data_IF_961383985247
#
_entry.id   IF_961383985247
#
_cell.length_a   1.000
_cell.length_b   1.000
_cell.length_c   1.000
_cell.angle_alpha   90.00
_cell.angle_beta   90.00
_cell.angle_gamma   90.00
#
_symmetry.space_group_name_H-M   'P 1'
#
loop_
_entity.id
_entity.type
_entity.pdbx_description
1 polymer ?
#
# COMPACT_ATOMS: atom_id res chain seq x y z
N UNK A 1 16.81 6.63 6.91
CA UNK A 1 16.23 6.51 5.51
C UNK A 1 17.03 7.08 4.72
N UNK A 2 17.72 6.58 3.43
CA UNK A 2 18.47 6.37 2.21
C UNK A 2 17.64 7.02 1.16
N UNK A 3 18.34 8.07 0.38
CA UNK A 3 17.71 8.86 -0.70
C UNK A 3 18.65 9.00 -1.36
N UNK A 4 18.03 9.11 -3.29
CA UNK A 4 18.97 9.20 -4.37
C UNK A 4 18.98 10.61 -4.42
N UNK A 5 20.28 11.34 -4.79
CA UNK A 5 20.13 12.89 -4.76
C UNK A 5 20.56 13.06 -6.25
N UNK A 6 19.44 13.58 -7.10
CA UNK A 6 19.24 13.53 -8.45
C UNK A 6 20.25 14.19 -8.83
N UNK A 7 21.31 15.44 -8.40
CA UNK A 7 22.35 16.14 -8.98
C UNK A 7 23.78 15.13 -8.83
N UNK A 8 24.00 15.04 -7.91
CA UNK A 8 25.02 13.87 -8.05
C UNK A 8 24.98 12.39 -7.96
N UNK A 9 23.94 12.21 -8.31
CA UNK A 9 23.45 10.81 -8.45
C UNK A 9 23.51 9.60 -7.65
N UNK A 10 24.26 10.31 -6.25
CA UNK A 10 24.51 9.14 -5.15
C UNK A 10 23.49 8.95 -3.88
N UNK A 11 23.72 8.02 -3.20
CA UNK A 11 23.02 7.63 -2.00
C UNK A 11 23.28 8.58 -0.47
N UNK A 12 22.32 9.31 0.08
CA UNK A 12 22.40 10.39 0.99
C UNK A 12 21.82 9.24 2.22
N UNK A 13 22.28 9.26 3.57
CA UNK A 13 21.36 9.26 4.54
C UNK A 13 21.25 10.23 5.61
N UNK A 14 19.77 10.05 5.63
CA UNK A 14 18.97 10.75 6.61
C UNK A 14 17.99 9.92 7.50
N UNK A 15 17.88 10.84 8.70
CA UNK A 15 17.17 10.59 10.56
C UNK A 15 16.27 11.85 10.90
N UNK A 16 15.15 11.61 11.04
CA UNK A 16 14.19 12.09 11.84
C UNK A 16 13.76 13.39 10.65
N UNK A 17 13.89 14.33 11.93
CA UNK A 17 13.74 15.71 11.41
C UNK A 17 14.87 16.30 10.20
N UNK A 18 15.32 15.46 9.71
CA UNK A 18 16.75 15.56 9.07
C UNK A 18 16.01 15.77 7.93
N UNK A 19 15.30 14.45 7.47
CA UNK A 19 15.01 14.11 5.68
C UNK A 19 14.12 15.34 5.11
N UNK A 20 14.96 15.43 3.70
CA UNK A 20 14.69 16.50 2.90
C UNK A 20 13.68 16.92 2.08
N UNK A 21 12.98 17.68 1.41
CA UNK A 21 11.82 17.12 0.52
C UNK A 21 11.88 16.28 -0.62
N UNK A 22 11.13 15.32 -1.18
CA UNK A 22 11.80 13.90 -1.85
C UNK A 22 10.22 13.55 -2.42
N UNK A 23 10.65 13.14 -3.34
CA UNK A 23 9.67 11.93 -4.80
C UNK A 23 9.91 11.02 -4.04
N UNK A 24 9.13 10.00 -4.65
CA UNK A 24 9.35 8.76 -4.37
C UNK A 24 8.35 8.00 -5.60
N UNK A 25 9.71 6.90 -5.75
CA UNK A 25 9.04 5.97 -6.99
C UNK A 25 8.32 4.94 -6.44
N UNK A 26 6.59 4.61 -6.85
CA UNK A 26 6.36 3.67 -6.62
C UNK A 26 6.29 2.65 -8.22
N UNK A 27 6.22 1.54 -8.26
CA UNK A 27 6.08 0.84 -9.47
C UNK A 27 5.96 -0.47 -9.00
N UNK A 28 6.30 -1.46 -9.96
CA UNK A 28 6.09 -2.71 -10.31
C UNK A 28 7.67 -3.28 -10.50
N UNK A 29 8.13 -4.34 -10.08
CA UNK A 29 9.37 -4.66 -9.95
C UNK A 29 9.55 -5.26 -11.70
N UNK A 30 10.58 -5.12 -12.73
CA UNK A 30 10.81 -6.15 -13.35
C UNK A 30 11.65 -7.16 -13.82
N UNK A 31 12.56 -7.63 -14.46
CA UNK A 31 13.63 -8.52 -14.25
C UNK A 31 14.77 -7.61 -13.90
N UNK A 32 15.27 -6.76 -14.53
CA UNK A 32 16.16 -5.40 -14.53
C UNK A 32 15.85 -4.65 -13.14
N UNK A 33 16.32 -4.70 -12.00
CA UNK A 33 16.02 -3.22 -11.34
C UNK A 33 17.46 -3.11 -10.84
N UNK A 34 17.06 -1.74 -10.54
CA UNK A 34 18.50 -0.80 -10.09
C UNK A 34 18.57 -1.23 -8.62
N UNK A 35 19.94 -2.08 -8.31
CA UNK A 35 20.25 -2.53 -6.55
C UNK A 35 21.03 -1.66 -5.89
N UNK A 36 20.75 -1.64 -4.62
CA UNK A 36 21.35 -0.74 -3.72
C UNK A 36 22.71 -0.92 -3.96
N UNK A 37 23.57 -2.17 -3.97
CA UNK A 37 24.77 -2.66 -4.40
C UNK A 37 25.65 -1.83 -5.68
N UNK A 38 24.28 -1.63 -6.73
CA UNK A 38 24.87 -1.11 -8.20
C UNK A 38 24.95 0.34 -7.75
N UNK A 39 24.23 1.23 -7.05
CA UNK A 39 24.96 2.15 -6.53
C UNK A 39 25.62 3.02 -5.32
N UNK A 40 25.40 1.89 -4.28
CA UNK A 40 26.82 2.49 -3.07
C UNK A 40 28.41 2.69 -3.57
N UNK A 41 28.73 2.71 -3.88
CA UNK A 41 29.78 2.39 -4.44
C UNK A 41 30.29 3.99 -5.27
N UNK A 42 29.87 3.43 -6.67
CA UNK A 42 29.77 4.51 -7.92
C UNK A 42 28.90 6.00 -7.91
N UNK A 43 27.63 5.18 -7.14
CA UNK A 43 26.43 6.59 -7.88
C UNK A 43 25.76 5.68 -8.49
N UNK A 44 24.90 6.05 -9.07
CA UNK A 44 23.82 5.68 -9.92
C UNK A 44 24.41 6.17 -11.22
N UNK A 45 24.47 5.24 -12.44
CA UNK A 45 24.80 5.80 -13.85
C UNK A 45 23.25 5.80 -14.49
N UNK A 46 23.44 7.06 -15.16
CA UNK A 46 22.72 7.71 -15.94
C UNK A 46 22.54 6.87 -16.93
N UNK A 47 21.16 6.10 -17.52
CA UNK A 47 20.83 5.55 -19.17
C UNK A 47 21.15 4.03 -18.60
N UNK A 48 21.19 3.93 -17.11
CA UNK A 48 20.94 2.04 -16.79
C UNK A 48 19.82 1.56 -16.90
N UNK A 49 18.80 2.47 -16.46
CA UNK A 49 17.22 2.25 -16.32
C UNK A 49 16.38 3.35 -16.48
N UNK A 50 15.31 2.92 -17.38
CA UNK A 50 14.87 4.14 -18.12
C UNK A 50 13.85 4.50 -17.20
N UNK A 51 13.32 3.62 -16.30
CA UNK A 51 12.94 4.00 -14.80
C UNK A 51 13.16 4.65 -13.78
N UNK A 52 14.17 4.82 -13.33
CA UNK A 52 15.01 5.48 -12.84
C UNK A 52 15.54 6.97 -13.14
N UNK A 53 15.79 6.92 -14.53
CA UNK A 53 15.99 8.11 -15.53
C UNK A 53 15.15 9.03 -15.24
N UNK A 54 13.91 8.66 -15.90
CA UNK A 54 12.88 9.37 -16.02
C UNK A 54 12.21 9.89 -14.68
N UNK A 55 12.37 8.86 -13.68
CA UNK A 55 12.02 9.36 -12.05
C UNK A 55 12.95 10.71 -11.59
N UNK A 56 13.90 10.79 -11.67
CA UNK A 56 14.82 11.43 -10.96
C UNK A 56 14.79 13.09 -12.61
N UNK A 57 14.47 12.77 -14.12
CA UNK A 57 14.03 14.01 -14.56
C UNK A 57 13.06 14.81 -14.15
N UNK A 58 11.58 13.61 -13.87
CA UNK A 58 10.51 14.12 -13.28
C UNK A 58 10.80 14.83 -11.77
N UNK A 59 11.64 14.38 -11.18
CA UNK A 59 12.22 14.99 -9.68
C UNK A 59 12.68 16.41 -9.66
N UNK A 60 13.74 16.55 -10.74
CA UNK A 60 13.85 17.99 -11.36
C UNK A 60 13.14 18.72 -12.01
N UNK A 61 12.34 18.22 -12.34
CA UNK A 61 10.92 19.36 -13.18
C UNK A 61 10.23 19.85 -11.84
N UNK A 62 10.15 19.21 -10.97
CA UNK A 62 9.45 19.31 -10.11
C UNK A 62 10.07 20.01 -9.03
N UNK A 63 11.38 20.54 -8.95
CA UNK A 63 12.15 21.19 -8.08
C UNK A 63 12.73 20.69 -6.94
N UNK A 64 12.84 19.07 -6.89
CA UNK A 64 13.01 17.78 -6.16
C UNK A 64 14.50 17.97 -6.24
N UNK A 65 15.11 17.65 -5.23
CA UNK A 65 16.71 17.20 -5.37
C UNK A 65 16.39 15.72 -4.76
N UNK A 66 15.67 15.23 -4.27
CA UNK A 66 15.91 13.57 -3.52
C UNK A 66 14.59 13.04 -4.11
N UNK A 67 15.37 11.50 -4.25
CA UNK A 67 13.68 10.19 -4.79
C UNK A 67 14.77 9.63 -3.64
N UNK A 68 13.34 8.57 -3.72
CA UNK A 68 13.34 7.47 -2.68
C UNK A 68 12.87 6.20 -3.58
N UNK A 69 13.66 5.20 -4.14
CA UNK A 69 12.94 3.65 -4.64
C UNK A 69 13.37 2.95 -3.97
N UNK A 70 12.56 2.09 -3.48
CA UNK A 70 12.85 0.96 -2.69
C UNK A 70 14.10 -0.17 -3.37
N UNK A 71 14.25 -0.46 -4.59
CA UNK A 71 14.58 -1.11 -4.85
C UNK A 71 16.30 -0.44 -4.58
N UNK A 72 17.11 0.86 -4.85
CA UNK A 72 18.45 1.25 -4.51
C UNK A 72 18.50 2.03 -3.44
N UNK A 73 17.46 2.04 -2.55
CA UNK A 73 17.39 3.23 -1.35
C UNK A 73 17.50 2.13 -0.67
N UNK A 74 16.93 1.00 -0.27
CA UNK A 74 17.21 -0.01 0.83
C UNK A 74 18.66 -0.70 0.72
N UNK A 75 19.08 -1.02 1.35
CA UNK A 75 19.41 -2.19 2.03
C UNK A 75 19.35 -3.95 2.14
N UNK A 76 18.50 -4.17 1.00
CA UNK A 76 17.91 -5.67 1.09
C UNK A 76 18.40 -7.08 1.78
N UNK A 77 19.87 -6.71 1.82
CA UNK A 77 20.96 -8.04 2.21
C UNK A 77 20.97 -7.54 3.77
N UNK A 78 20.92 -6.55 4.44
CA UNK A 78 20.67 -5.94 5.81
C UNK A 78 19.23 -6.52 6.13
N UNK A 79 19.11 -7.57 6.71
CA UNK A 79 17.54 -8.06 7.57
C UNK A 79 17.11 -6.79 8.44
N UNK A 80 18.20 -6.08 9.03
CA UNK A 80 18.14 -5.10 9.85
C UNK A 80 16.78 -4.30 9.56
N UNK A 81 17.89 -3.55 8.45
CA UNK A 81 17.29 -2.29 7.28
C UNK A 81 16.25 -2.59 6.66
N UNK A 82 15.60 -4.14 6.17
CA UNK A 82 15.33 -4.19 6.07
C UNK A 82 13.44 -4.43 6.42
N UNK A 83 13.45 -4.99 7.77
CA UNK A 83 12.56 -5.09 8.54
C UNK A 83 12.10 -3.63 9.10
N UNK A 84 13.32 -2.21 9.46
CA UNK A 84 13.14 -1.04 9.68
C UNK A 84 12.61 -0.51 8.67
N UNK A 85 12.58 -0.88 7.28
CA UNK A 85 12.39 -0.26 5.95
C UNK A 85 10.35 -0.57 5.84
N UNK A 86 10.45 -2.26 6.06
CA UNK A 86 9.01 -2.22 5.76
C UNK A 86 8.14 -1.90 6.32
N UNK A 87 8.10 -1.52 8.21
CA UNK A 87 7.68 -1.03 9.09
C UNK A 87 7.85 0.84 9.13
N UNK A 88 8.44 1.09 8.39
CA UNK A 88 8.65 2.51 7.60
C UNK A 88 8.01 2.94 6.51
N UNK A 89 7.66 2.43 5.71
CA UNK A 89 7.40 2.51 4.52
C UNK A 89 6.57 3.23 3.93
N UNK A 90 5.50 2.98 4.98
CA UNK A 90 3.99 3.88 4.95
C UNK A 90 4.44 5.32 5.21
N UNK A 91 5.03 5.46 6.44
CA UNK A 91 5.36 6.86 6.81
C UNK A 91 6.44 7.25 5.65
N UNK A 92 7.47 6.90 5.02
CA UNK A 92 8.08 7.29 3.88
C UNK A 92 6.92 8.17 2.52
N UNK A 93 6.07 6.64 2.46
CA UNK A 93 5.14 7.48 1.32
C UNK A 93 4.46 8.95 1.73
N UNK A 94 3.86 8.45 2.93
CA UNK A 94 3.27 9.76 3.71
C UNK A 94 3.75 10.89 3.69
N UNK A 95 4.98 11.12 3.74
CA UNK A 95 5.83 12.17 4.28
C UNK A 95 6.34 12.74 2.35
N UNK A 96 6.31 12.09 1.58
CA UNK A 96 7.11 12.64 0.32
C UNK A 96 5.87 13.63 -0.20
N UNK A 97 6.76 14.63 -1.09
CA UNK A 97 5.81 15.33 -1.48
C UNK A 97 5.19 15.01 -2.43
N UNK A 98 5.53 13.83 -3.49
CA UNK A 98 4.89 13.02 -4.70
C UNK A 98 5.36 12.01 -5.11
N UNK A 99 4.15 11.19 -4.80
CA UNK A 99 4.36 9.78 -5.26
C UNK A 99 4.33 9.65 -7.24
N UNK A 100 5.38 8.87 -7.26
CA UNK A 100 5.38 8.90 -9.38
C UNK A 100 4.91 7.11 -9.24
N UNK A 101 3.81 7.11 -9.77
CA UNK A 101 3.31 5.75 -9.99
C UNK A 101 3.71 5.41 -11.31
N UNK A 102 4.78 4.53 -11.50
CA UNK A 102 5.37 4.25 -13.21
C UNK A 102 4.62 3.18 -13.69
N UNK A 103 3.80 3.09 -14.56
CA UNK A 103 3.09 2.14 -15.33
C UNK A 103 3.87 1.41 -16.34
N UNK A 104 4.60 0.31 -16.22
CA UNK A 104 5.23 -0.05 -16.76
C UNK A 104 4.86 -0.77 -18.27
N UNK A 105 3.62 -1.15 -17.68
CA UNK A 105 2.76 -2.15 -18.98
C UNK A 105 1.64 -0.54 -19.51
N UNK A 106 1.59 0.14 -19.29
CA UNK A 106 0.95 1.24 -20.12
C UNK A 106 1.79 1.86 -21.30
N UNK A 107 1.11 1.71 -22.37
CA UNK A 107 1.71 2.34 -23.59
C UNK A 107 1.45 4.28 -23.62
N UNK A 108 2.21 4.59 -24.05
CA UNK A 108 2.73 5.94 -24.31
C UNK A 108 1.22 6.78 -24.83
N UNK A 109 0.35 6.18 -25.78
CA UNK A 109 -0.59 6.30 -26.49
C UNK A 109 -1.92 6.54 -25.68
N UNK A 110 -1.60 6.62 -24.54
CA UNK A 110 -2.99 7.29 -23.22
C UNK A 110 -3.51 8.61 -23.44
N UNK A 111 -4.02 8.95 -22.95
CA UNK A 111 -5.45 10.22 -23.18
C UNK A 111 -4.80 10.68 -22.16
N UNK A 112 -4.24 11.64 -21.77
CA UNK A 112 -3.57 12.53 -20.32
C UNK A 112 -4.92 12.96 -20.44
N UNK A 113 -5.65 13.25 -19.05
CA UNK A 113 -7.33 13.86 -18.71
C UNK A 113 -7.13 14.22 -17.46
N UNK A 114 -7.31 14.99 -17.21
CA UNK A 114 -7.66 16.58 -16.52
C UNK A 114 -8.57 16.62 -15.47
N UNK A 115 -8.03 16.24 -14.03
CA UNK A 115 -8.87 16.54 -12.72
C UNK A 115 -9.90 17.36 -13.20
N UNK A 116 -9.57 18.38 -13.25
CA UNK A 116 -10.86 19.64 -13.70
C UNK A 116 -11.64 19.32 -14.70
N UNK A 117 -11.72 18.55 -15.89
CA UNK A 117 -12.18 18.49 -17.02
C UNK A 117 -12.72 17.47 -17.42
N UNK A 118 -12.19 15.80 -16.46
CA UNK A 118 -12.75 14.96 -16.77
C UNK A 118 -13.07 14.17 -15.10
N UNK A 119 -14.05 14.12 -14.75
CA UNK A 119 -14.66 13.95 -13.95
C UNK A 119 -14.81 12.02 -13.35
N UNK A 120 -15.02 11.37 -14.04
CA UNK A 120 -15.14 10.02 -14.60
C UNK A 120 -13.87 9.13 -14.71
N UNK A 121 -13.02 9.93 -15.45
CA UNK A 121 -11.64 9.56 -15.67
C UNK A 121 -11.43 8.22 -16.92
N UNK A 122 -10.33 7.55 -16.82
CA UNK A 122 -10.07 6.89 -17.87
C UNK A 122 -10.93 5.86 -18.09
N UNK A 123 -11.17 5.47 -18.99
CA UNK A 123 -12.25 3.86 -19.25
C UNK A 123 -11.90 3.01 -18.84
N UNK A 124 -12.44 1.80 -18.08
CA UNK A 124 -12.47 0.71 -17.16
C UNK A 124 -12.23 -0.26 -17.80
N UNK A 125 -11.57 -0.08 -19.20
CA UNK A 125 -11.08 -0.95 -19.97
C UNK A 125 -9.76 -0.72 -20.60
N UNK A 126 -9.41 0.60 -20.37
CA UNK A 126 -7.94 1.46 -20.90
C UNK A 126 -6.59 0.07 -20.33
N UNK A 127 -5.86 0.54 -20.95
CA UNK A 127 -4.97 -0.22 -20.36
C UNK A 127 -4.32 0.53 -18.73
N UNK A 128 -4.84 1.45 -18.72
CA UNK A 128 -4.23 1.80 -17.27
C UNK A 128 -5.51 1.68 -16.58
N UNK A 129 -6.65 1.14 -16.08
CA UNK A 129 -7.43 0.45 -15.89
C UNK A 129 -7.20 -0.91 -15.37
N UNK A 130 -6.51 -1.51 -16.61
CA UNK A 130 -6.07 -3.14 -16.37
C UNK A 130 -4.70 -3.34 -15.75
N UNK A 131 -3.89 -2.03 -15.78
CA UNK A 131 -2.39 -2.02 -15.18
C UNK A 131 -2.09 -3.33 -14.04
N UNK A 132 -1.13 -3.85 -14.17
CA UNK A 132 -0.54 -4.78 -12.93
C UNK A 132 0.11 -4.29 -11.56
N UNK A 133 -0.16 -2.62 -11.43
CA UNK A 133 0.07 -2.01 -10.43
C UNK A 133 -1.27 -2.05 -9.53
N UNK A 134 -2.30 -1.99 -10.35
CA UNK A 134 -3.45 -1.90 -9.19
C UNK A 134 -3.22 -3.35 -8.19
N UNK A 135 -3.05 -4.19 -9.39
CA UNK A 135 -2.93 -5.82 -8.54
C UNK A 135 -1.53 -6.17 -7.74
N UNK A 136 -1.15 -5.24 -7.56
CA UNK A 136 0.27 -5.65 -6.76
C UNK A 136 -0.30 -5.19 -5.07
N UNK A 137 0.09 -6.20 -4.18
CA UNK A 137 0.13 -5.78 -3.01
C UNK A 137 0.74 -4.91 -2.16
N UNK A 138 2.36 -4.49 -2.69
CA UNK A 138 2.63 -3.30 -1.75
C UNK A 138 2.13 -1.68 -2.13
N UNK A 139 1.52 -2.02 -3.98
CA UNK A 139 1.04 -0.99 -4.44
C UNK A 139 -0.04 -0.08 -3.51
N UNK A 140 -0.82 -0.94 -2.90
CA UNK A 140 -2.05 -0.38 -2.10
C UNK A 140 -1.57 0.45 -0.97
N UNK A 141 -0.78 0.44 -0.10
CA UNK A 141 -0.05 1.57 0.58
C UNK A 141 0.61 2.26 -0.40
N UNK A 142 1.35 2.35 -1.33
CA UNK A 142 2.00 3.41 -2.10
C UNK A 142 0.80 4.62 -2.89
N UNK A 143 -0.48 3.67 -3.17
CA UNK A 143 -1.50 4.61 -3.46
C UNK A 143 -1.96 5.35 -2.37
N UNK A 144 -2.63 4.90 -1.32
CA UNK A 144 -3.18 5.14 -0.28
C UNK A 144 -2.42 6.04 0.74
N UNK A 145 -0.88 6.55 1.04
CA UNK A 145 -0.66 6.81 2.23
C UNK A 145 -0.09 8.18 1.73
N UNK A 146 0.45 8.26 0.37
CA UNK A 146 0.49 9.72 -0.35
C UNK A 146 -0.47 11.00 -0.07
N UNK A 147 0.19 11.77 0.13
CA UNK A 147 -1.33 12.89 -0.52
C UNK A 147 -1.54 13.06 -1.74
N UNK A 148 -0.54 12.85 -2.72
CA UNK A 148 -0.21 13.22 -4.11
C UNK A 148 0.42 12.44 -4.56
N UNK A 149 -0.35 11.43 -5.52
CA UNK A 149 0.44 10.42 -6.56
C UNK A 149 -0.36 10.89 -8.00
N UNK A 150 1.08 10.68 -8.78
CA UNK A 150 0.85 11.22 -10.27
C UNK A 150 1.03 10.02 -11.10
N UNK A 151 0.66 9.53 -11.96
CA UNK A 151 0.71 8.04 -12.52
C UNK A 151 1.65 8.48 -14.28
N UNK A 152 2.32 7.79 -14.17
CA UNK A 152 2.51 7.44 -15.65
C UNK A 152 3.14 6.68 -16.37
N UNK A 153 2.87 6.45 -17.61
CA UNK A 153 3.04 5.47 -18.96
C UNK A 153 5.01 4.86 -18.68
N UNK A 154 4.71 3.66 -19.92
CA UNK A 154 6.30 3.76 -19.74
C UNK A 154 7.15 4.00 -20.18
N UNK A 155 6.69 4.99 -21.03
CA UNK A 155 7.77 6.50 -22.18
C UNK A 155 7.59 7.91 -20.79
N UNK A 156 7.07 7.37 -19.94
CA UNK A 156 7.08 8.88 -18.89
C UNK A 156 5.69 9.90 -18.81
N UNK A 157 5.66 9.45 -20.16
CA UNK A 157 4.02 10.25 -20.28
C UNK A 157 3.20 10.67 -19.20
N UNK A 158 3.01 11.87 -18.28
CA UNK A 158 1.94 11.80 -17.50
C UNK A 158 0.35 11.47 -18.05
N UNK A 159 -0.37 10.64 -17.26
CA UNK A 159 -1.67 10.30 -17.07
C UNK A 159 -2.32 10.95 -16.61
N UNK A 160 -2.49 10.92 -15.32
CA UNK A 160 -3.11 11.50 -14.54
C UNK A 160 -2.71 11.78 -12.86
N UNK A 161 -3.44 11.87 -12.39
CA UNK A 161 -3.63 12.37 -10.26
C UNK A 161 -4.67 11.60 -9.31
N UNK A 162 -4.05 11.48 -8.25
CA UNK A 162 -5.22 10.40 -7.64
C UNK A 162 -6.87 10.82 -7.08
N UNK A 163 -7.17 11.27 -8.15
CA UNK A 163 -8.41 12.03 -7.75
C UNK A 163 -9.87 11.71 -8.35
N UNK A 164 -10.22 10.46 -8.79
CA UNK A 164 -11.15 9.93 -9.75
C UNK A 164 -12.01 9.20 -9.37
N UNK A 165 -12.92 8.89 -10.35
CA UNK A 165 -13.65 8.04 -9.91
C UNK A 165 -13.31 6.98 -9.82
N UNK A 166 -12.69 6.69 -11.62
CA UNK A 166 -12.39 5.23 -11.98
C UNK A 166 -11.04 4.57 -10.83
N UNK A 167 -10.70 5.15 -10.20
CA UNK A 167 -9.71 4.57 -9.50
C UNK A 167 -10.49 3.90 -8.12
N UNK A 168 -11.97 4.39 -7.68
CA UNK A 168 -12.47 3.72 -6.75
C UNK A 168 -13.46 2.52 -7.79
N UNK A 169 -13.51 2.22 -8.94
CA UNK A 169 -13.95 1.33 -9.30
C UNK A 169 -13.33 0.39 -9.65
N UNK A 170 -11.75 0.72 -9.85
CA UNK A 170 -10.42 -0.37 -10.17
C UNK A 170 -10.29 -1.08 -9.05
N UNK A 171 -10.02 -0.27 -7.97
CA UNK A 171 -9.86 -0.63 -6.85
C UNK A 171 -10.95 -1.13 -5.47
N UNK A 172 -11.51 -0.69 -5.74
CA UNK A 172 -12.64 -1.15 -4.87
C UNK A 172 -12.75 -0.02 -3.33
N UNK A 173 -11.94 1.35 -3.45
CA UNK A 173 -11.43 1.84 -2.29
C UNK A 173 -12.58 2.86 -2.21
N UNK A 174 -13.29 3.43 -1.58
CA UNK A 174 -14.30 4.43 -1.85
C UNK A 174 -13.42 5.66 -1.67
N UNK A 175 -14.06 6.61 -2.43
CA UNK A 175 -13.44 7.98 -2.70
C UNK A 175 -12.67 8.65 -1.80
N UNK A 176 -13.27 8.54 -0.42
CA UNK A 176 -12.97 9.24 0.64
C UNK A 176 -12.10 8.80 1.52
N UNK A 177 -11.71 7.52 1.36
CA UNK A 177 -10.51 6.87 1.95
C UNK A 177 -9.31 6.65 0.89
N UNK A 178 -9.08 7.32 -0.23
CA UNK A 178 -8.51 7.35 -0.92
C UNK A 178 -7.12 8.81 -0.69
N UNK A 179 -7.88 9.27 0.32
CA UNK A 179 -7.21 10.34 1.25
C UNK A 179 -6.99 9.56 2.43
N UNK A 180 -5.45 9.28 2.66
CA UNK A 180 -5.05 8.99 3.55
C UNK A 180 -5.57 9.59 5.59
N UNK A 181 -6.31 10.75 5.09
CA UNK A 181 -6.89 11.14 6.75
C UNK A 181 -8.08 10.75 7.08
N UNK A 182 -8.34 10.18 5.94
CA UNK A 182 -10.04 9.47 6.14
C UNK A 182 -9.25 7.59 6.51
N UNK A 183 -8.75 7.08 6.24
CA UNK A 183 -8.09 5.91 6.35
C UNK A 183 -8.55 5.51 8.23
N UNK A 184 -8.56 6.37 9.00
CA UNK A 184 -8.84 5.85 10.05
C UNK A 184 -10.33 5.84 10.60
N UNK A 185 -11.32 6.31 9.36
CA UNK A 185 -12.90 5.80 9.62
C UNK A 185 -13.21 4.45 8.90
N UNK A 186 -12.33 4.18 7.98
CA UNK A 186 -12.66 2.71 7.07
C UNK A 186 -12.72 1.59 8.38
N UNK A 187 -13.09 0.95 8.36
CA UNK A 187 -13.43 -0.70 9.17
C UNK A 187 -12.12 -1.62 8.73
N UNK A 188 -11.41 -2.02 9.61
CA UNK A 188 -10.67 -3.45 9.57
C UNK A 188 -11.00 -3.99 8.50
N UNK A 189 -12.45 -4.53 7.91
CA UNK A 189 -12.42 -5.45 6.99
C UNK A 189 -13.20 -4.91 5.60
N UNK A 190 -13.22 -3.47 5.69
CA UNK A 190 -12.74 -2.52 4.53
C UNK A 190 -11.27 -2.56 3.86
N UNK A 191 -11.03 -2.11 4.96
CA UNK A 191 -9.29 -2.22 4.63
C UNK A 191 -8.40 -3.50 3.85
N UNK A 192 -9.00 -4.65 5.20
CA UNK A 192 -8.68 -5.72 4.23
C UNK A 192 -9.26 -6.25 2.82
N UNK A 193 -10.65 -5.68 2.80
CA UNK A 193 -11.06 -6.17 1.46
C UNK A 193 -10.55 -5.22 0.23
N UNK A 194 -9.65 -4.18 0.32
CA UNK A 194 -8.79 -3.46 -0.65
C UNK A 194 -7.66 -4.52 -1.05
N UNK A 195 -7.53 -5.00 -0.23
CA UNK A 195 -6.05 -5.95 -0.28
C UNK A 195 -6.36 -7.44 -0.98
N UNK A 196 -7.99 -7.77 -0.64
CA UNK A 196 -7.99 -8.58 -1.73
C UNK A 196 -7.92 -8.87 -3.47
N UNK A 197 -7.94 -10.10 -3.48
CA UNK A 197 -7.18 -10.22 -5.06
C UNK A 197 -5.66 -9.67 -5.24
N UNK A 198 -5.23 -8.68 -4.46
CA UNK A 198 -3.88 -7.97 -5.09
C UNK A 198 -2.90 -9.36 -4.71
N UNK A 199 -1.91 -9.60 -5.83
CA UNK A 199 -0.62 -10.49 -5.68
C UNK A 199 0.57 -9.79 -5.45
N UNK A 200 1.09 -11.11 -4.49
CA UNK A 200 2.54 -10.36 -3.95
C UNK A 200 3.36 -11.81 -4.33
N UNK A 201 4.94 -11.40 -4.36
CA UNK A 201 5.50 -12.51 -4.37
C UNK A 201 6.25 -13.43 -3.38
N UNK A 202 6.35 -12.67 -2.37
CA UNK A 202 6.34 -13.58 -0.48
C UNK A 202 5.08 -14.06 -0.38
N UNK A 203 4.71 -14.72 0.33
CA UNK A 203 3.40 -15.24 0.44
C UNK A 203 2.85 -14.35 1.84
N UNK A 204 4.15 -13.84 3.01
CA UNK A 204 4.50 -13.56 3.85
C UNK A 204 4.20 -12.07 3.46
N UNK A 205 4.50 -11.44 2.34
CA UNK A 205 4.23 -9.43 2.03
C UNK A 205 2.37 -9.53 1.81
N UNK A 206 1.54 -10.30 2.07
CA UNK A 206 0.54 -10.47 1.86
C UNK A 206 -0.08 -9.60 3.47
N UNK A 207 1.09 -9.90 4.25
CA UNK A 207 0.39 -9.28 5.43
C UNK A 207 1.41 -8.21 6.01
N UNK A 208 2.74 -8.20 5.04
CA UNK A 208 3.61 -6.93 5.34
C UNK A 208 3.06 -5.82 4.68
N UNK A 209 2.90 -5.80 3.47
CA UNK A 209 1.96 -5.03 2.58
C UNK A 209 0.97 -4.04 3.26
N UNK A 210 0.54 -4.19 4.18
CA UNK A 210 -0.73 -4.28 5.31
C UNK A 210 0.06 -3.31 6.19
N UNK A 211 1.07 -3.63 7.26
CA UNK A 211 1.46 -3.06 8.20
C UNK A 211 1.04 -1.43 8.56
N UNK A 212 1.90 -0.53 7.47
CA UNK A 212 1.26 1.01 7.65
C UNK A 212 -0.03 1.51 7.59
N UNK A 213 -1.17 0.44 7.06
CA UNK A 213 -2.75 1.07 6.58
C UNK A 213 -3.46 0.48 8.10
N UNK A 214 -2.59 -0.68 8.88
CA UNK A 214 -3.55 -0.65 10.17
C UNK A 214 -2.36 -0.01 11.27
N UNK A 215 -1.43 0.43 10.65
CA UNK A 215 -0.83 1.29 12.05
C UNK A 215 -0.01 0.42 13.02
N UNK A 216 0.52 -1.09 12.49
CA UNK A 216 1.27 -2.06 13.11
C UNK A 216 2.36 -1.92 12.92
N UNK A 217 2.98 -2.53 13.98
CA UNK A 217 4.71 -2.82 13.69
C UNK A 217 4.51 -3.97 14.16
N UNK A 218 5.42 -4.95 13.41
CA UNK A 218 6.01 -6.15 13.86
C UNK A 218 7.60 -7.11 13.41
N UNK A 219 8.40 -7.86 13.43
CA UNK A 219 9.09 -8.78 13.27
C UNK A 219 8.79 -8.89 11.87
N UNK A 220 9.81 -9.38 10.87
CA UNK A 220 10.06 -9.46 9.57
C UNK A 220 10.39 -10.98 9.76
N UNK A 221 9.59 -12.21 9.45
CA UNK A 221 10.10 -13.22 9.71
C UNK A 221 9.74 -14.33 8.48
N UNK A 222 10.71 -14.02 6.72
CA UNK A 222 10.43 -14.69 6.08
C UNK A 222 10.66 -15.59 6.57
N UNK A 223 9.96 -17.10 5.77
CA UNK A 223 9.81 -18.68 5.88
C UNK A 223 8.65 -18.78 6.83
N UNK A 224 7.38 -18.07 7.55
CA UNK A 224 6.79 -17.90 8.24
C UNK A 224 5.32 -18.23 7.58
N UNK A 225 5.58 -18.04 5.99
CA UNK A 225 4.20 -18.62 5.56
C UNK A 225 2.73 -17.99 5.88
N UNK A 226 1.90 -18.22 5.65
CA UNK A 226 0.51 -17.77 5.74
C UNK A 226 0.54 -17.24 7.28
N UNK A 227 1.70 -17.37 8.24
CA UNK A 227 1.28 -17.15 10.28
C UNK A 227 1.69 -15.81 9.55
N UNK A 228 2.22 -15.13 9.20
CA UNK A 228 2.39 -13.67 8.95
C UNK A 228 1.26 -12.96 8.73
N UNK A 229 0.31 -13.71 8.31
CA UNK A 229 -1.05 -12.76 8.37
C UNK A 229 -2.06 -13.15 9.21
N UNK A 230 -2.10 -14.30 10.29
CA UNK A 230 -2.22 -14.39 11.45
C UNK A 230 -1.70 -13.76 12.66
N UNK A 231 -0.59 -13.10 12.66
CA UNK A 231 0.46 -12.41 13.62
C UNK A 231 -0.59 -10.75 12.94
N UNK A 232 -0.52 -10.70 11.73
CA UNK A 232 -1.23 -9.25 11.89
C UNK A 232 -2.04 -9.56 12.03
N UNK A 233 -3.29 -10.01 11.97
CA UNK A 233 -4.68 -10.23 12.81
C UNK A 233 -4.35 -10.27 14.55
N UNK A 234 -3.62 -10.63 14.88
CA UNK A 234 -3.09 -10.52 16.43
C UNK A 234 -2.85 -9.22 17.01
N UNK A 235 -1.67 -8.59 16.06
CA UNK A 235 -1.58 -7.12 16.39
C UNK A 235 -2.64 -6.31 16.38
N UNK A 236 -3.61 -6.00 15.39
CA UNK A 236 -4.76 -5.75 15.17
C UNK A 236 -5.74 -5.93 15.87
N UNK A 237 -5.97 -7.21 16.50
CA UNK A 237 -7.13 -7.26 17.75
C UNK A 237 -6.51 -6.63 19.39
N UNK A 238 -4.55 -6.04 19.54
CA UNK A 238 -4.35 -5.61 20.41
C UNK A 238 -4.44 -4.49 20.50
N UNK A 239 -4.58 -3.42 18.65
CA UNK A 239 -4.47 -2.00 18.96
C UNK A 239 -6.18 -1.86 18.61
N UNK A 240 -6.46 -2.64 18.74
CA UNK A 240 -8.42 -2.24 18.11
C UNK A 240 -9.30 -2.90 18.46
N UNK A 241 -10.82 -2.00 18.81
CA UNK A 241 -11.98 -2.75 19.36
C UNK A 241 -12.75 -2.53 17.98
N UNK A 242 -12.34 -2.48 16.57
CA UNK A 242 -12.95 -2.95 15.23
C UNK A 242 -13.63 -4.30 15.33
N UNK A 243 -15.05 -4.91 15.86
CA UNK A 243 -15.21 -6.10 15.18
C UNK A 243 -15.09 -6.72 13.93
N UNK A 244 -15.44 -5.70 12.57
CA UNK A 244 -15.49 -6.31 11.47
C UNK A 244 -13.70 -7.01 11.19
N UNK A 245 -13.02 -6.86 11.65
CA UNK A 245 -12.00 -7.45 11.94
C UNK A 245 -12.34 -9.35 11.67
N UNK A 246 -13.36 -9.72 12.61
CA UNK A 246 -14.27 -11.42 12.78
C UNK A 246 -15.38 -11.47 11.39
N UNK A 247 -15.58 -10.58 10.50
CA UNK A 247 -16.78 -10.58 9.52
C UNK A 247 -16.10 -11.51 8.60
N UNK A 248 -15.06 -11.68 8.34
CA UNK A 248 -14.09 -13.07 6.84
C UNK A 248 -15.21 -13.70 6.75
N UNK A 249 -15.07 -14.18 5.48
CA UNK A 249 -15.78 -15.10 5.19
C UNK A 249 -17.61 -14.21 4.78
N UNK A 250 -18.01 -13.36 5.10
CA UNK A 250 -19.11 -12.67 5.01
C UNK A 250 -19.43 -12.90 3.67
N UNK A 251 -20.94 -13.64 3.22
CA UNK A 251 -21.34 -13.64 1.76
C UNK A 251 -20.84 -14.41 0.92
N UNK A 252 -19.84 -15.48 1.15
CA UNK A 252 -19.16 -16.92 1.13
C UNK A 252 -19.13 -17.80 1.22
N UNK A 253 -19.41 -18.99 0.84
CA UNK A 253 -19.49 -20.64 1.33
C UNK A 253 -18.98 -20.62 3.15
N UNK A 254 -19.61 -21.39 3.56
CA UNK A 254 -19.12 -22.15 5.21
C UNK A 254 -17.52 -21.78 5.00
N UNK A 255 -16.34 -21.88 5.28
CA UNK A 255 -15.15 -22.31 5.47
C UNK A 255 -15.47 -24.00 5.92
N UNK A 256 -14.55 -24.86 5.03
CA UNK A 256 -14.42 -26.25 5.51
C UNK A 256 -13.89 -26.67 7.13
N UNK A 257 -13.76 -25.32 7.76
CA UNK A 257 -12.53 -25.51 8.70
C UNK A 257 -12.94 -24.23 9.83
N UNK A 258 -13.12 -24.89 11.54
CA UNK A 258 -13.47 -24.32 12.17
C UNK A 258 -12.29 -23.46 12.58
N UNK A 259 -11.61 -22.46 12.27
CA UNK A 259 -10.23 -21.14 12.31
C UNK A 259 -11.67 -20.06 12.81
N UNK A 260 -10.63 -19.22 14.14
CA UNK A 260 -11.32 -18.15 14.04
C UNK A 260 -10.42 -16.62 13.28
N UNK A 261 -9.32 -16.84 12.49
CA UNK A 261 -9.07 -15.90 11.73
C UNK A 261 -8.25 -15.94 10.58
N UNK A 262 -9.34 -15.28 9.72
CA UNK A 262 -8.87 -15.34 8.44
C UNK A 262 -7.15 -15.83 7.70
N UNK A 263 -7.57 -16.61 6.77
CA UNK A 263 -6.11 -16.94 6.28
C UNK A 263 -5.12 -15.85 5.32
N UNK A 264 -6.35 -15.36 4.84
CA UNK A 264 -5.74 -14.02 3.72
C UNK A 264 -6.47 -12.95 3.54
N UNK A 265 -5.83 -11.74 2.75
CA UNK A 265 -7.29 -10.95 2.63
C UNK A 265 -8.13 -11.49 1.65
N UNK A 266 -8.24 -12.28 0.97
CA UNK A 266 -9.05 -12.70 0.25
C UNK A 266 -10.57 -13.20 0.76
N UNK A 267 -10.11 -13.50 2.01
CA UNK A 267 -11.45 -14.06 2.95
C UNK A 267 -12.31 -12.83 3.24
N UNK A 268 -12.14 -11.85 2.58
CA UNK A 268 -12.96 -10.45 3.44
C UNK A 268 -13.17 -9.98 1.67
N UNK A 269 -12.96 -10.54 0.34
CA UNK A 269 -13.21 -9.35 -0.41
C UNK A 269 -14.61 -9.58 -1.04
N UNK A 270 -15.50 -9.48 -0.02
CA UNK A 270 -16.79 -9.57 -0.15
C UNK A 270 -17.34 -8.35 0.91
N UNK A 271 -16.06 -7.91 1.51
CA UNK A 271 -16.63 -7.07 2.62
C UNK A 271 -16.60 -5.35 2.61
N UNK A 272 -16.43 -5.08 2.11
CA UNK A 272 -16.06 -3.66 1.35
C UNK A 272 -17.25 -2.99 1.98
N UNK A 273 -18.09 -3.44 1.80
CA UNK A 273 -19.71 -2.15 2.56
C UNK A 273 -19.73 -2.80 4.14
N UNK A 274 -19.11 -3.54 4.73
CA UNK A 274 -19.21 -4.00 6.18
C UNK A 274 -18.17 -2.42 7.33
N UNK A 275 -19.00 -1.86 7.57
CA UNK A 275 -18.90 -0.70 8.51
C UNK A 275 -18.53 -0.91 9.78
N UNK A 276 -17.69 0.07 10.60
CA UNK A 276 -17.58 0.15 12.10
C UNK A 276 -18.76 -0.04 12.48
N UNK A 277 -18.65 -0.32 13.31
CA UNK A 277 -20.08 -0.11 14.63
C UNK A 277 -19.77 0.68 15.85
N UNK A 278 -20.13 1.72 16.27
CA UNK A 278 -20.03 2.52 16.87
C UNK A 278 -18.73 2.26 18.34
N UNK A 279 -18.18 3.29 19.15
CA UNK A 279 -17.11 2.86 20.15
C UNK A 279 -17.69 1.85 21.01
N UNK A 280 -16.59 0.62 21.17
CA UNK A 280 -17.01 -0.81 21.83
C UNK A 280 -16.57 -0.41 23.23
N UNK A 281 -17.43 -0.37 24.24
CA UNK A 281 -16.81 -0.01 25.64
C UNK A 281 -16.01 -1.18 25.92
N UNK A 282 -16.14 -2.67 25.24
CA UNK A 282 -15.22 -3.56 25.81
C UNK A 282 -14.25 -4.14 24.80
N UNK A 283 -13.06 -4.36 25.72
CA UNK A 283 -11.49 -4.78 25.03
C UNK A 283 -11.72 -5.84 24.88
N UNK A 284 -11.00 -6.55 23.45
CA UNK A 284 -10.86 -7.87 23.32
C UNK A 284 -9.57 -8.49 23.88
N UNK A 285 -9.70 -9.82 24.00
CA UNK A 285 -8.74 -10.63 25.03
C UNK A 285 -8.46 -11.92 24.39
N UNK A 286 -6.98 -12.22 24.08
CA UNK A 286 -6.60 -13.30 23.58
C UNK A 286 -6.00 -14.25 24.94
N UNK A 287 -6.63 -15.09 25.02
CA UNK A 287 -6.36 -16.25 26.03
C UNK A 287 -5.74 -17.52 25.41
N UNK A 288 -5.09 -18.28 25.93
CA UNK A 288 -4.21 -19.06 25.26
C UNK A 288 -5.89 -20.44 25.24
N UNK A 289 -6.73 -20.41 25.84
CA UNK A 289 -8.46 -20.90 25.09
C UNK A 289 -8.84 -20.13 24.13
N UNK A 290 -8.06 -19.00 23.19
CA UNK A 290 -8.74 -18.42 22.21
C UNK A 290 -9.41 -16.72 22.53
N UNK A 291 -10.36 -16.67 21.74
CA UNK A 291 -10.60 -14.94 21.78
C UNK A 291 -11.91 -14.54 22.90
N UNK A 292 -11.85 -13.99 23.92
CA UNK A 292 -12.96 -13.40 24.60
C UNK A 292 -13.14 -12.29 24.24
N UNK A 293 -14.39 -11.58 23.49
CA UNK A 293 -14.87 -11.01 23.04
C UNK A 293 -16.64 -11.03 23.70
N UNK A 294 -17.10 -9.29 23.55
CA UNK A 294 -18.54 -9.14 23.76
C UNK A 294 -18.81 -8.15 22.98
N UNK A 295 -20.16 -8.93 22.44
CA UNK A 295 -20.55 -8.55 20.86
C UNK A 295 -22.10 -7.74 21.45
N UNK A 296 -22.41 -6.68 20.84
CA UNK A 296 -23.74 -6.18 21.03
C UNK A 296 -24.49 -6.91 19.50
N UNK A 297 -25.67 -7.58 19.86
CA UNK A 297 -26.77 -8.36 18.93
C UNK A 297 -27.75 -7.57 18.82
N UNK A 298 -27.88 -6.74 17.82
CA UNK A 298 -28.88 -6.19 17.05
C UNK A 298 -29.80 -7.16 16.25
N UNK A 299 -30.95 -6.96 17.40
CA UNK A 299 -31.91 -7.98 17.13
C UNK A 299 -33.14 -6.74 15.90
N UNK A 300 -33.40 -7.22 14.77
CA UNK A 300 -34.27 -6.16 13.95
C UNK A 300 -35.96 -6.58 14.19
N UNK A 301 -36.07 -6.11 15.47
CA UNK A 301 -37.17 -7.08 15.80
C UNK A 301 -37.93 -6.50 16.76
N UNK A 302 -37.87 -5.14 17.87
CA UNK A 302 -38.47 -4.14 18.66
C UNK A 302 -38.14 -2.68 18.38
N UNK A 303 -39.88 -2.74 17.41
CA UNK A 303 -40.14 -1.31 17.52
C UNK A 303 -40.46 -0.42 19.28
N UNK A 304 -39.95 0.19 19.91
CA UNK A 304 -40.53 0.70 20.96
C UNK A 304 -41.60 0.67 21.36
#
# INVERSE_FOLDING_TARGET
MRLLNVRILKLEEYFDASIPRYAILSHTWGAQEVLYSHVQQDGYKAGTSAKVDGCIAQAIKDGLDYVWIDTCCIDKSSSAELSEAINSMFAWYRGCVVSYAYLVDVPDDVEEWDVDNDEDGPDINSAFAKSRWFTRGWTLQELIAPDNVIFFSVGWVPIGRKVIGTLSAITGIPLQCLDAKELPQASVAQKMSWAAGRKTTRREDRAYSLLGIFGVNMPMLYGESDNAFVRLQEEILRLSDDQSLLAWGYGLPPPGDSRLLARTPDDFSTCGGVCRVGPTRQHYTMTNKGLQISLYMHWPGRKA
#
